data_IF_896251181385
#
_entry.id   IF_896251181385
#
_cell.length_a   1.000
_cell.length_b   1.000
_cell.length_c   1.000
_cell.angle_alpha   90.00
_cell.angle_beta   90.00
_cell.angle_gamma   90.00
#
_symmetry.space_group_name_H-M   'P 1'
#
loop_
_entity.id
_entity.type
_entity.pdbx_description
1 polymer ?
#
# COMPACT_ATOMS: atom_id res chain seq x y z
N UNK A 1 4.28 10.08 23.56
CA UNK A 1 4.54 8.75 22.98
C UNK A 1 5.64 8.90 21.89
N UNK A 2 6.53 7.70 21.73
CA UNK A 2 7.29 7.69 20.90
C UNK A 2 6.68 6.56 19.41
N UNK A 3 6.79 6.45 18.22
CA UNK A 3 6.00 6.06 17.40
C UNK A 3 6.31 4.74 16.68
N UNK A 4 5.07 4.11 16.70
CA UNK A 4 5.45 2.45 16.93
C UNK A 4 5.16 2.03 15.10
N UNK A 5 5.02 3.01 14.36
CA UNK A 5 4.50 2.68 13.05
C UNK A 5 4.23 4.28 12.36
N UNK A 6 5.02 4.15 11.00
CA UNK A 6 5.32 5.55 10.49
C UNK A 6 3.58 6.20 9.86
N UNK A 7 2.56 5.35 9.53
CA UNK A 7 1.18 5.50 9.62
C UNK A 7 0.99 6.46 9.57
N UNK A 8 1.34 6.97 10.93
CA UNK A 8 0.31 7.46 11.86
C UNK A 8 0.54 9.40 10.89
N UNK A 9 1.35 9.38 9.95
CA UNK A 9 1.97 10.54 9.13
C UNK A 9 1.51 10.58 7.65
N UNK A 10 0.58 9.74 7.34
CA UNK A 10 -0.08 9.33 5.81
C UNK A 10 -1.05 10.27 5.51
N UNK A 11 -2.11 10.70 6.78
CA UNK A 11 -3.24 10.98 6.90
C UNK A 11 -2.86 12.89 6.27
N UNK A 12 -1.94 12.78 7.07
CA UNK A 12 -1.70 14.27 6.96
C UNK A 12 -0.96 14.72 5.55
N UNK A 13 0.03 13.92 4.60
CA UNK A 13 0.48 14.01 3.62
C UNK A 13 -0.83 14.09 2.78
N UNK A 14 -1.55 13.21 2.82
CA UNK A 14 -2.86 12.64 1.95
C UNK A 14 -3.46 13.89 2.12
N UNK A 15 -3.86 14.77 3.53
CA UNK A 15 -4.59 15.99 3.51
C UNK A 15 -3.90 16.81 2.67
N UNK A 16 -2.38 17.01 2.22
CA UNK A 16 -1.83 17.96 1.65
C UNK A 16 -1.87 17.67 0.63
N UNK A 17 -2.87 16.94 -0.29
CA UNK A 17 -2.90 16.12 -1.67
C UNK A 17 -1.68 15.86 -2.45
N UNK A 18 -0.76 15.31 -1.67
CA UNK A 18 0.05 14.51 -2.21
C UNK A 18 -0.41 12.91 -2.70
N UNK A 19 -0.34 13.05 -3.96
CA UNK A 19 -0.43 11.25 -4.57
C UNK A 19 0.67 10.52 -4.84
N UNK A 20 1.43 10.66 -4.70
CA UNK A 20 2.56 9.75 -4.27
C UNK A 20 3.98 9.82 -3.64
N UNK A 21 4.40 9.83 -2.30
CA UNK A 21 5.30 10.51 -1.78
C UNK A 21 5.93 8.91 -0.78
N UNK A 22 7.47 9.31 -0.10
CA UNK A 22 7.95 8.14 0.57
C UNK A 22 8.10 8.88 2.32
N UNK A 23 8.29 8.01 2.97
CA UNK A 23 8.20 8.40 4.52
C UNK A 23 9.46 7.69 4.89
N UNK A 24 10.41 8.04 5.31
CA UNK A 24 11.67 7.17 5.41
C UNK A 24 11.78 7.80 7.56
N UNK A 25 12.06 6.69 8.27
CA UNK A 25 12.98 6.99 9.39
C UNK A 25 12.50 6.11 10.65
N UNK A 26 12.84 6.75 12.06
CA UNK A 26 12.98 6.17 12.53
C UNK A 26 11.72 5.26 13.60
N UNK A 27 11.69 4.52 14.04
CA UNK A 27 10.43 3.80 14.84
C UNK A 27 10.47 3.20 15.86
N UNK A 28 10.19 3.27 17.48
CA UNK A 28 10.55 2.40 18.39
C UNK A 28 8.97 1.71 19.21
N UNK A 29 9.96 0.31 19.47
CA UNK A 29 9.10 -0.59 19.79
C UNK A 29 9.61 -1.11 20.93
N UNK A 30 8.79 -1.73 21.92
CA UNK A 30 9.43 -2.55 23.34
C UNK A 30 8.83 -3.75 22.72
N UNK A 31 9.98 -4.64 22.48
CA UNK A 31 9.80 -6.02 22.48
C UNK A 31 10.69 -6.71 23.09
N UNK A 32 10.74 -8.24 22.83
CA UNK A 32 11.88 -9.20 23.50
C UNK A 32 13.50 -8.35 22.66
N UNK A 33 14.22 -8.73 23.16
CA UNK A 33 15.85 -8.43 22.69
C UNK A 33 16.59 -9.17 22.70
N UNK A 34 16.86 -9.32 21.42
CA UNK A 34 17.98 -10.80 20.86
C UNK A 34 18.46 -10.03 19.46
N UNK A 35 18.74 -11.06 18.16
CA UNK A 35 19.21 -10.57 17.51
C UNK A 35 18.21 -10.29 16.24
N UNK A 36 17.19 -10.14 16.25
CA UNK A 36 16.25 -9.73 15.05
C UNK A 36 15.26 -8.54 16.10
N UNK A 37 15.62 -8.39 17.48
CA UNK A 37 14.41 -7.65 17.78
C UNK A 37 15.13 -6.49 18.32
N UNK A 38 15.53 -5.09 18.05
CA UNK A 38 15.94 -4.42 18.47
C UNK A 38 15.07 -3.01 19.16
N UNK A 39 15.02 -2.03 20.38
CA UNK A 39 14.04 -1.40 20.18
C UNK A 39 13.83 0.26 18.87
N UNK A 40 14.79 0.31 18.85
CA UNK A 40 14.77 1.63 17.86
C UNK A 40 15.01 0.41 16.00
N UNK A 41 14.64 1.43 14.92
CA UNK A 41 14.64 0.60 13.81
C UNK A 41 14.25 1.52 12.91
N UNK A 42 14.58 1.41 11.53
CA UNK A 42 13.97 2.25 10.64
C UNK A 42 13.21 1.43 9.66
N UNK A 43 11.81 2.53 9.28
CA UNK A 43 11.37 1.77 8.25
C UNK A 43 10.74 3.13 7.03
N UNK A 44 10.38 2.29 5.67
CA UNK A 44 10.50 2.99 4.67
C UNK A 44 8.67 2.77 4.38
N UNK A 45 7.93 3.62 4.61
CA UNK A 45 6.46 3.73 3.54
C UNK A 45 6.24 4.48 2.62
N UNK A 46 5.59 3.99 1.95
CA UNK A 46 5.51 3.88 0.32
C UNK A 46 3.81 4.30 -0.21
N UNK A 47 3.23 5.37 -0.45
CA UNK A 47 2.29 5.72 -0.76
C UNK A 47 1.88 6.10 -2.41
N UNK A 48 1.02 5.48 -3.07
CA UNK A 48 0.61 5.97 -4.74
C UNK A 48 -1.17 6.13 -4.23
N UNK A 49 -1.70 6.90 -4.82
CA UNK A 49 -3.20 6.99 -5.65
C UNK A 49 -3.39 7.05 -6.43
N UNK A 50 -4.19 6.58 -7.25
CA UNK A 50 -4.27 6.87 -8.50
C UNK A 50 -5.91 6.97 -8.71
N UNK A 51 -5.67 7.68 -10.01
CA UNK A 51 -7.12 8.37 -10.90
C UNK A 51 -7.67 7.07 -11.47
N UNK A 52 -9.26 7.30 -12.08
CA UNK A 52 -9.54 6.18 -12.80
C UNK A 52 -9.01 6.73 -14.21
N UNK A 53 -8.70 7.47 -14.73
CA UNK A 53 -7.98 7.64 -16.04
C UNK A 53 -6.66 6.78 -15.70
N UNK A 54 -5.81 7.53 -14.63
CA UNK A 54 -4.52 6.57 -14.64
C UNK A 54 -4.70 5.36 -14.83
N UNK A 55 -5.51 4.66 -14.03
CA UNK A 55 -5.43 3.27 -13.55
C UNK A 55 -5.89 2.37 -14.47
N UNK A 56 -6.61 2.86 -15.34
CA UNK A 56 -6.98 2.59 -17.00
C UNK A 56 -6.84 2.88 -18.19
N UNK A 57 -5.61 3.44 -18.04
CA UNK A 57 -5.36 4.17 -18.75
C UNK A 57 -5.00 3.51 -20.52
N UNK A 58 -4.43 2.14 -19.99
CA UNK A 58 -4.27 1.09 -21.55
C UNK A 58 -5.04 0.00 -21.79
N UNK A 59 -6.43 0.48 -21.28
CA UNK A 59 -7.51 -1.09 -20.95
C UNK A 59 -8.34 0.10 -22.40
N UNK A 60 -9.08 -0.95 -23.22
CA UNK A 60 -10.00 -0.86 -24.33
C UNK A 60 -10.95 -1.06 -23.79
N UNK A 61 -11.77 0.26 -24.01
CA UNK A 61 -12.71 1.03 -23.76
C UNK A 61 -13.45 1.69 -22.07
N UNK A 62 -11.98 1.34 -21.08
CA UNK A 62 -11.56 1.87 -19.74
C UNK A 62 -12.30 2.61 -19.17
N UNK A 63 -12.89 3.90 -20.01
CA UNK A 63 -13.49 5.26 -19.77
C UNK A 63 -15.13 4.68 -19.18
N UNK A 64 -15.32 3.35 -19.36
CA UNK A 64 -16.72 2.69 -18.87
C UNK A 64 -16.59 2.25 -17.13
N UNK A 65 -15.26 1.47 -16.90
CA UNK A 65 -14.67 1.18 -15.83
C UNK A 65 -14.85 1.92 -14.77
N UNK A 66 -14.96 1.72 -13.59
CA UNK A 66 -15.33 2.58 -12.18
C UNK A 66 -14.43 2.32 -10.89
N UNK A 67 -13.53 3.39 -10.56
CA UNK A 67 -13.09 2.85 -9.26
C UNK A 67 -13.96 1.88 -7.99
N UNK A 68 -14.83 2.67 -8.03
CA UNK A 68 -16.15 2.33 -7.00
C UNK A 68 -17.36 1.57 -7.25
N UNK A 69 -17.71 1.26 -6.54
CA UNK A 69 -19.10 0.53 -6.55
C UNK A 69 -19.69 0.35 -5.03
N UNK A 70 -21.62 -0.14 -4.77
CA UNK A 70 -21.81 -0.26 -3.87
C UNK A 70 -21.86 -1.72 -3.50
N UNK A 71 -21.24 -2.34 -2.85
CA UNK A 71 -21.13 -4.24 -2.94
C UNK A 71 -21.14 -4.51 -1.45
N UNK A 72 -20.37 -5.63 -1.42
CA UNK A 72 -20.57 -6.94 -0.13
C UNK A 72 -18.72 -6.86 0.12
N UNK A 73 -18.05 -6.46 1.07
CA UNK A 73 -16.39 -7.06 1.41
C UNK A 73 -16.42 -8.71 1.05
N UNK A 74 -15.41 -8.82 0.35
CA UNK A 74 -14.84 -10.06 0.18
C UNK A 74 -13.30 -10.52 0.39
N UNK A 75 -12.60 -11.38 0.73
CA UNK A 75 -11.12 -11.44 0.74
C UNK A 75 -10.53 -11.02 -0.33
N UNK A 76 -11.02 -10.96 -1.40
CA UNK A 76 -10.81 -10.17 -2.18
C UNK A 76 -10.66 -8.59 -2.89
N UNK A 77 -11.84 -7.92 -2.57
CA UNK A 77 -11.72 -6.54 -2.02
C UNK A 77 -13.09 -5.81 -1.16
N UNK A 78 -12.59 -4.62 -1.14
CA UNK A 78 -13.57 -3.93 -0.45
C UNK A 78 -15.45 -3.78 -0.96
N UNK A 79 -15.76 -3.32 -0.10
CA UNK A 79 -17.29 -3.04 0.15
C UNK A 79 -17.26 -1.84 -1.37
N UNK A 80 -16.45 -0.80 -1.01
CA UNK A 80 -16.97 0.18 -1.92
C UNK A 80 -16.07 0.30 -2.93
N UNK A 81 -14.97 -0.91 -3.40
CA UNK A 81 -14.25 -0.88 -4.47
C UNK A 81 -14.46 -1.87 -5.75
N UNK A 82 -14.26 -1.75 -7.35
CA UNK A 82 -14.51 -2.23 -7.58
C UNK A 82 -13.47 -3.82 -8.08
N UNK A 83 -13.72 -4.96 -8.73
CA UNK A 83 -12.65 -6.12 -8.52
C UNK A 83 -11.62 -5.88 -9.56
N UNK A 84 -11.78 -4.66 -10.75
CA UNK A 84 -10.82 -4.54 -11.80
C UNK A 84 -10.51 -3.28 -10.64
N UNK A 85 -10.58 -2.55 -10.31
CA UNK A 85 -9.66 -1.67 -10.03
C UNK A 85 -8.82 -2.07 -8.74
N UNK A 86 -9.03 -3.16 -8.01
CA UNK A 86 -8.25 -3.56 -6.74
C UNK A 86 -7.29 -4.74 -7.20
N UNK A 87 -7.75 -5.35 -8.57
CA UNK A 87 -6.34 -6.07 -9.00
C UNK A 87 -6.03 -5.27 -10.02
N UNK A 88 -6.09 -4.12 -10.57
CA UNK A 88 -4.67 -3.42 -11.29
C UNK A 88 -4.40 -2.84 -10.01
N UNK A 89 -4.50 -2.08 -9.35
CA UNK A 89 -3.71 -1.63 -7.96
C UNK A 89 -3.09 -2.72 -7.05
N UNK A 90 -3.55 -4.42 -7.34
CA UNK A 90 -2.82 -5.13 -6.68
C UNK A 90 -1.54 -5.15 -7.28
N UNK A 91 -2.01 -5.37 -9.20
CA UNK A 91 -0.75 -5.99 -10.02
C UNK A 91 0.35 -4.87 -9.90
N UNK A 92 -0.30 -3.61 -9.97
CA UNK A 92 0.96 -1.83 -9.79
C UNK A 92 1.68 -2.25 -8.70
N UNK A 93 1.14 -2.64 -7.70
CA UNK A 93 2.22 -2.84 -5.76
C UNK A 93 3.28 -4.27 -5.90
N UNK A 94 2.43 -5.29 -6.76
CA UNK A 94 3.35 -5.96 -7.03
C UNK A 94 4.30 -6.01 -7.94
N UNK A 95 4.05 -5.72 -9.25
CA UNK A 95 5.12 -5.58 -10.00
C UNK A 95 6.16 -4.23 -9.60
N UNK A 96 5.86 -3.22 -8.55
CA UNK A 96 6.79 -2.40 -8.25
C UNK A 96 7.99 -2.87 -7.58
N UNK A 97 6.98 -3.97 -6.08
CA UNK A 97 7.97 -4.74 -5.30
C UNK A 97 9.03 -5.37 -6.13
N UNK A 98 8.43 -6.51 -6.94
CA UNK A 98 9.48 -7.13 -7.38
C UNK A 98 10.19 -6.52 -8.20
N UNK A 99 9.97 -5.40 -9.57
CA UNK A 99 11.39 -4.51 -9.50
C UNK A 99 12.45 -4.02 -8.73
N UNK A 100 11.32 -3.61 -7.15
CA UNK A 100 12.40 -2.85 -6.29
C UNK A 100 13.17 -4.08 -5.77
N UNK A 101 13.09 -5.63 -5.70
CA UNK A 101 13.81 -6.50 -5.11
C UNK A 101 14.75 -7.15 -6.44
N UNK A 102 14.07 -6.83 -7.58
CA UNK A 102 15.32 -7.27 -8.41
C UNK A 102 16.02 -5.78 -8.69
N UNK A 103 16.13 -4.79 -8.34
CA UNK A 103 17.12 -3.61 -8.90
C UNK A 103 17.55 -3.50 -7.45
N UNK A 104 17.71 -4.10 -6.41
CA UNK A 104 18.10 -4.24 -5.20
C UNK A 104 19.59 -5.74 -5.01
N UNK A 105 18.67 -6.89 -5.64
CA UNK A 105 19.23 -8.29 -5.29
C UNK A 105 19.86 -8.65 -6.67
N UNK A 106 19.22 -8.49 -7.40
CA UNK A 106 19.55 -8.94 -9.07
C UNK A 106 18.29 -9.98 -9.13
N UNK A 107 18.34 -10.53 -9.57
CA UNK A 107 17.38 -11.56 -10.57
C UNK A 107 17.68 -13.07 -9.85
N UNK A 108 17.77 -13.06 -8.46
CA UNK A 108 17.39 -14.20 -7.68
C UNK A 108 15.95 -14.97 -7.33
N UNK A 109 16.09 -15.90 -8.05
CA UNK A 109 14.63 -16.50 -7.68
C UNK A 109 13.79 -16.88 -6.20
N UNK A 110 13.75 -15.88 -5.57
CA UNK A 110 13.47 -15.62 -4.50
C UNK A 110 12.20 -15.04 -3.58
N UNK A 111 11.64 -14.54 -4.63
CA UNK A 111 10.69 -13.17 -4.00
C UNK A 111 9.79 -13.69 -3.91
N UNK A 112 8.49 -14.23 -2.86
CA UNK A 112 6.86 -14.41 -2.52
C UNK A 112 6.49 -13.80 -2.44
N UNK A 113 5.33 -13.49 -3.16
CA UNK A 113 4.12 -12.86 -2.07
C UNK A 113 3.45 -13.58 -1.87
N UNK A 114 2.54 -13.10 -0.45
CA UNK A 114 1.88 -13.72 0.54
C UNK A 114 0.38 -12.72 0.87
N UNK A 115 -0.24 -13.46 0.87
CA UNK A 115 -1.87 -11.94 1.17
C UNK A 115 -1.92 -12.47 2.68
N UNK A 116 -2.07 -11.22 3.28
CA UNK A 116 -2.32 -11.25 4.86
C UNK A 116 -3.46 -10.16 5.40
N UNK A 117 -3.80 -10.64 6.62
CA UNK A 117 -5.19 -9.19 6.69
C UNK A 117 -4.21 -8.18 7.77
N UNK A 118 -4.36 -6.96 7.17
CA UNK A 118 -4.05 -5.75 8.08
C UNK A 118 -5.39 -5.14 8.16
N UNK A 119 -5.57 -4.92 9.46
CA UNK A 119 -6.40 -3.99 10.58
C UNK A 119 -6.61 -2.85 9.81
N UNK A 120 -8.01 -2.20 9.57
CA UNK A 120 -8.53 -1.60 8.60
C UNK A 120 -7.60 0.30 9.01
N UNK A 121 -7.10 0.06 9.99
CA UNK A 121 -6.63 1.61 10.48
C UNK A 121 -5.57 2.20 9.82
N UNK A 122 -4.88 1.73 9.05
CA UNK A 122 -4.03 2.16 7.54
C UNK A 122 -4.92 2.77 6.80
N UNK A 123 -5.91 2.21 6.07
CA UNK A 123 -6.49 2.70 4.74
C UNK A 123 -8.05 2.87 5.48
N UNK A 124 -8.09 3.79 6.33
CA UNK A 124 -9.70 3.81 6.25
C UNK A 124 -10.12 5.79 5.75
N UNK A 125 -9.64 5.80 4.53
CA UNK A 125 -10.26 6.51 3.72
C UNK A 125 -11.64 6.98 3.88
N UNK A 126 -12.03 7.15 4.88
CA UNK A 126 -14.04 7.60 4.54
C UNK A 126 -14.06 8.94 4.48
N UNK A 127 -14.57 9.01 3.24
CA UNK A 127 -15.35 10.61 3.08
C UNK A 127 -14.81 11.56 3.10
N UNK A 128 -13.69 12.01 2.13
CA UNK A 128 -13.94 13.64 1.87
C UNK A 128 -13.33 13.91 0.38
#
# INVERSE_FOLDING_TARGET
MLRVHKSAHLWDLLRAGLKAFLVVGDVYRRDQIDAQHYPEFHQLEAVRLFSRHQLFAGIKDGENLQLFEQSSRSAHKQETHTLEATKLVEFDLNQTFSRLMTHLFGDEEGTRTQSNEVPRDHIAAREY
#
